data_IF_370895692608
#
_entry.id   IF_370895692608
#
_cell.length_a   1.000
_cell.length_b   1.000
_cell.length_c   1.000
_cell.angle_alpha   90.00
_cell.angle_beta   90.00
_cell.angle_gamma   90.00
#
_symmetry.space_group_name_H-M   'P 1'
#
loop_
_entity.id
_entity.type
_entity.pdbx_description
1 polymer ?
#
# COMPACT_ATOMS: atom_id res chain seq x y z
N UNK A 1 15.46 23.27 37.63
CA UNK A 1 14.73 23.62 36.32
C UNK A 1 14.47 22.11 35.78
N UNK A 2 13.23 21.77 35.83
CA UNK A 2 12.82 20.47 35.33
C UNK A 2 11.49 21.22 34.77
N UNK A 3 11.25 21.41 33.36
CA UNK A 3 10.20 21.74 32.44
C UNK A 3 9.72 20.68 32.51
N UNK A 4 9.26 19.72 33.36
CA UNK A 4 8.27 18.24 33.07
C UNK A 4 6.82 18.87 32.44
N UNK A 5 6.73 19.62 31.25
CA UNK A 5 5.64 19.38 30.47
C UNK A 5 5.45 18.17 30.19
N UNK A 6 4.40 17.20 30.58
CA UNK A 6 3.49 15.71 29.83
C UNK A 6 3.72 16.21 28.05
N UNK A 7 4.97 15.75 27.88
CA UNK A 7 5.40 15.99 25.93
C UNK A 7 4.26 15.06 25.84
N UNK A 8 3.52 16.02 24.96
CA UNK A 8 2.04 15.65 24.08
C UNK A 8 2.34 14.33 23.14
N UNK A 9 3.17 14.39 23.09
CA UNK A 9 3.69 13.07 21.65
C UNK A 9 3.81 11.44 22.78
N UNK A 10 4.22 11.71 24.26
CA UNK A 10 4.19 10.75 24.97
C UNK A 10 2.19 9.88 24.91
N UNK A 11 1.50 10.80 25.03
CA UNK A 11 0.13 10.80 25.35
C UNK A 11 -0.09 9.99 23.80
N UNK A 12 -0.04 10.40 22.61
CA UNK A 12 0.19 9.77 21.75
C UNK A 12 1.16 8.84 20.87
N UNK A 13 1.78 8.43 21.46
CA UNK A 13 3.16 7.41 20.99
C UNK A 13 3.10 6.26 20.49
N UNK A 14 1.52 5.66 20.86
CA UNK A 14 1.27 4.39 19.98
C UNK A 14 0.35 4.79 19.24
N UNK A 15 -0.23 5.86 18.68
CA UNK A 15 -0.80 6.22 17.30
C UNK A 15 0.47 7.12 16.50
N UNK A 16 2.04 7.04 17.12
CA UNK A 16 2.90 7.24 16.01
C UNK A 16 3.22 6.15 15.44
N UNK A 17 3.46 5.68 13.89
CA UNK A 17 3.95 4.83 13.11
C UNK A 17 5.35 5.14 13.62
N UNK A 18 6.66 4.22 13.64
CA UNK A 18 7.94 4.20 13.26
C UNK A 18 7.83 4.19 12.24
N UNK A 19 9.50 5.59 11.97
CA UNK A 19 9.82 5.46 10.47
C UNK A 19 11.43 5.35 10.49
N UNK A 20 11.98 4.64 9.49
CA UNK A 20 13.45 4.39 9.58
C UNK A 20 14.21 5.86 9.10
N UNK A 21 13.72 6.83 8.89
CA UNK A 21 14.39 8.43 8.59
C UNK A 21 14.02 9.01 10.16
N UNK A 22 12.69 8.41 11.11
CA UNK A 22 12.48 9.14 12.22
C UNK A 22 11.31 10.29 11.85
N UNK A 23 11.10 11.34 12.35
CA UNK A 23 9.84 12.41 12.17
C UNK A 23 10.90 13.61 12.65
N UNK A 24 10.47 14.88 12.29
CA UNK A 24 10.33 15.81 12.88
C UNK A 24 9.83 16.14 14.14
N UNK A 25 10.11 16.82 15.56
CA UNK A 25 9.50 16.61 16.26
C UNK A 25 8.28 17.95 16.19
N UNK A 26 8.92 19.09 15.88
CA UNK A 26 7.80 20.22 15.61
C UNK A 26 6.80 19.96 14.39
N UNK A 27 6.68 19.13 13.51
CA UNK A 27 5.75 18.79 12.80
C UNK A 27 5.22 17.38 13.15
N UNK A 28 5.65 16.28 14.17
CA UNK A 28 4.62 16.03 15.10
C UNK A 28 3.63 16.44 16.04
N UNK A 29 4.68 17.67 16.69
CA UNK A 29 3.31 18.74 17.70
C UNK A 29 2.43 19.20 16.88
N UNK A 30 2.96 19.58 15.86
CA UNK A 30 1.79 20.09 14.97
C UNK A 30 0.53 19.24 14.64
N UNK A 31 1.11 18.05 14.24
CA UNK A 31 0.06 17.13 13.64
C UNK A 31 -0.88 16.64 15.07
N UNK A 32 0.14 16.80 16.25
CA UNK A 32 -0.98 15.89 17.29
C UNK A 32 -1.90 17.13 17.60
N UNK A 33 -1.49 18.70 17.56
CA UNK A 33 -2.45 19.77 18.72
C UNK A 33 -3.49 19.61 17.30
N UNK A 34 -3.32 19.43 15.84
CA UNK A 34 -4.20 19.91 14.66
C UNK A 34 -5.66 18.84 15.07
N UNK A 35 -4.90 17.34 15.19
CA UNK A 35 -5.85 16.73 15.89
C UNK A 35 -6.89 16.39 16.98
N UNK A 36 -6.86 17.09 17.89
CA UNK A 36 -7.30 17.42 19.14
C UNK A 36 -8.80 18.36 18.81
N UNK A 37 -8.24 19.61 17.72
CA UNK A 37 -9.00 20.62 17.18
C UNK A 37 -10.30 20.39 16.05
N UNK A 38 -10.62 18.93 16.49
CA UNK A 38 -11.79 18.24 15.12
C UNK A 38 -12.10 19.01 13.97
N UNK A 39 -11.60 18.48 13.03
CA UNK A 39 -12.00 19.09 11.58
C UNK A 39 -10.40 19.73 11.06
N UNK A 40 -9.48 18.74 10.52
CA UNK A 40 -9.11 18.52 8.72
C UNK A 40 -9.48 19.77 8.05
N UNK A 41 -10.07 20.67 8.47
CA UNK A 41 -10.00 21.82 7.04
C UNK A 41 -8.39 22.79 6.49
N UNK A 42 -8.07 22.87 7.93
CA UNK A 42 -6.30 23.35 6.95
C UNK A 42 -5.59 22.13 6.77
N UNK A 43 -5.70 20.99 6.78
CA UNK A 43 -5.17 19.33 6.29
C UNK A 43 -5.78 19.16 4.82
N UNK A 44 -6.77 19.36 4.58
CA UNK A 44 -7.62 19.20 3.60
C UNK A 44 -7.36 20.44 2.40
N UNK A 45 -7.15 21.86 3.09
CA UNK A 45 -6.57 23.02 1.94
C UNK A 45 -5.32 22.56 1.28
N UNK A 46 -4.68 22.67 2.65
CA UNK A 46 -3.28 22.09 2.30
C UNK A 46 -2.76 20.96 1.18
N UNK A 47 -3.60 20.22 1.32
CA UNK A 47 -3.72 18.85 0.58
C UNK A 47 -3.99 19.98 -0.80
N UNK A 48 -5.26 20.38 -0.81
CA UNK A 48 -5.54 21.01 -2.52
C UNK A 48 -5.16 22.05 -2.49
N UNK A 49 -4.31 22.88 -1.90
CA UNK A 49 -2.85 23.58 -2.55
C UNK A 49 -1.87 22.68 -3.39
N UNK A 50 -1.61 21.41 -2.41
CA UNK A 50 -0.53 20.58 -3.40
C UNK A 50 -1.22 19.56 -4.46
N UNK A 51 -2.22 19.35 -4.41
CA UNK A 51 -3.01 18.99 -6.01
C UNK A 51 -3.27 19.43 -6.83
N UNK A 52 -3.46 21.35 -6.22
CA UNK A 52 -3.18 22.23 -7.38
C UNK A 52 -1.91 22.47 -8.02
N UNK A 53 -1.10 22.61 -7.26
CA UNK A 53 0.35 22.93 -7.71
C UNK A 53 0.45 22.25 -8.58
N UNK A 54 0.44 20.50 -8.01
CA UNK A 54 1.22 19.55 -9.10
C UNK A 54 0.07 19.50 -10.55
N UNK A 55 -0.78 19.88 -10.01
CA UNK A 55 -1.68 20.21 -11.72
C UNK A 55 -1.64 21.22 -12.71
N UNK A 56 -0.71 22.49 -12.05
CA UNK A 56 -0.78 23.67 -12.62
C UNK A 56 1.01 24.61 -12.61
N UNK A 57 1.80 23.30 -12.21
CA UNK A 57 2.86 23.59 -12.46
C UNK A 57 3.78 23.54 -13.81
N UNK A 58 4.10 24.43 -13.76
CA UNK A 58 4.60 24.43 -15.32
C UNK A 58 6.57 24.95 -14.71
N UNK A 59 6.91 24.75 -14.03
CA UNK A 59 8.60 24.56 -13.95
C UNK A 59 9.39 24.09 -14.32
N UNK A 60 10.59 23.81 -14.41
CA UNK A 60 11.51 22.80 -14.51
C UNK A 60 11.56 21.45 -13.91
N UNK A 61 11.27 21.36 -12.59
CA UNK A 61 11.43 19.97 -11.71
C UNK A 61 10.07 19.93 -11.01
N UNK A 62 9.28 18.71 -12.11
CA UNK A 62 7.85 18.10 -11.55
C UNK A 62 7.94 17.30 -10.36
N UNK A 63 8.99 16.54 -10.10
CA UNK A 63 9.11 16.05 -9.03
C UNK A 63 9.42 16.33 -7.69
N UNK A 64 10.11 17.94 -7.54
CA UNK A 64 10.37 18.47 -6.37
C UNK A 64 8.72 18.35 -5.66
N UNK A 65 8.01 18.74 -6.40
CA UNK A 65 6.25 19.01 -5.60
C UNK A 65 5.87 18.00 -5.36
N UNK A 66 6.24 16.72 -6.02
CA UNK A 66 5.79 15.47 -5.31
C UNK A 66 6.76 14.51 -4.26
N UNK A 67 8.14 15.27 -3.84
CA UNK A 67 9.04 14.97 -3.26
C UNK A 67 8.36 15.83 -1.66
N UNK A 68 8.23 17.11 -1.72
CA UNK A 68 7.49 18.11 -0.67
C UNK A 68 6.09 17.67 -0.34
N UNK A 69 5.16 17.17 -1.39
CA UNK A 69 4.19 16.65 -0.95
C UNK A 69 3.98 15.35 -0.30
N UNK A 70 5.08 14.42 -0.54
CA UNK A 70 5.12 13.52 0.22
C UNK A 70 5.77 13.10 1.29
N UNK A 71 6.78 13.91 1.82
CA UNK A 71 7.31 14.87 2.79
C UNK A 71 6.21 14.87 4.23
N UNK A 72 4.96 15.96 3.52
CA UNK A 72 4.08 16.66 4.06
C UNK A 72 2.87 15.64 4.51
N UNK A 73 2.75 14.67 3.82
CA UNK A 73 1.57 13.83 4.27
C UNK A 73 2.59 12.65 4.99
N UNK A 74 3.78 12.29 5.48
CA UNK A 74 3.92 11.40 6.21
C UNK A 74 4.33 12.24 7.76
N UNK A 75 4.87 13.49 7.63
CA UNK A 75 4.81 14.87 8.90
C UNK A 75 3.79 14.62 9.61
N UNK A 76 2.64 14.97 8.71
CA UNK A 76 1.13 15.30 8.74
C UNK A 76 0.14 13.92 9.54
N UNK A 77 0.41 12.90 9.12
CA UNK A 77 -0.35 11.64 9.35
C UNK A 77 0.63 10.63 10.23
N UNK A 78 0.89 10.91 11.33
CA UNK A 78 1.34 10.16 12.39
C UNK A 78 1.27 8.86 11.84
N UNK A 79 0.03 8.40 11.89
CA UNK A 79 -0.55 7.26 12.08
C UNK A 79 -0.21 6.13 10.75
N UNK A 80 0.00 7.15 9.84
CA UNK A 80 0.52 5.77 8.37
C UNK A 80 -1.01 5.29 8.18
N UNK A 81 -2.10 5.69 8.74
CA UNK A 81 -3.30 5.17 7.96
C UNK A 81 -4.05 5.39 6.63
N UNK A 82 -4.93 4.70 6.15
CA UNK A 82 -5.86 5.21 4.99
C UNK A 82 -5.91 6.20 4.48
N UNK A 83 -6.42 7.39 6.27
CA UNK A 83 -6.39 9.04 5.89
C UNK A 83 -5.34 9.09 4.80
N UNK A 84 -3.72 9.05 4.89
CA UNK A 84 -2.97 9.51 4.85
C UNK A 84 -2.66 9.60 3.09
N UNK A 85 -3.59 8.82 2.53
CA UNK A 85 -3.28 7.94 0.79
C UNK A 85 -1.98 8.08 0.52
N UNK A 86 -0.96 7.98 1.14
CA UNK A 86 0.66 7.68 0.43
C UNK A 86 0.50 6.88 -0.14
N UNK A 87 0.07 5.58 -0.02
CA UNK A 87 0.28 4.40 -1.15
C UNK A 87 -0.26 4.73 -2.88
N UNK A 88 -1.68 5.56 -2.45
CA UNK A 88 -1.99 6.04 -3.65
C UNK A 88 -1.11 7.46 -4.24
N UNK A 89 -0.52 7.99 -3.50
CA UNK A 89 0.68 8.92 -4.18
C UNK A 89 1.71 8.54 -4.62
N UNK A 90 1.84 7.69 -3.90
CA UNK A 90 3.23 6.74 -4.22
C UNK A 90 2.96 5.91 -5.56
N UNK A 91 2.28 5.46 -6.42
CA UNK A 91 1.59 4.38 -7.13
C UNK A 91 1.35 5.94 -8.18
N UNK A 92 1.03 6.76 -8.15
CA UNK A 92 0.45 7.85 -8.71
C UNK A 92 1.94 8.78 -9.01
N UNK A 93 3.15 9.12 -8.55
CA UNK A 93 4.50 9.54 -8.84
C UNK A 93 5.23 7.95 -9.40
N UNK A 94 4.73 7.17 -9.41
CA UNK A 94 5.96 5.68 -10.24
C UNK A 94 5.53 5.89 -11.49
N UNK A 95 3.90 5.74 -11.72
CA UNK A 95 3.15 5.28 -12.77
C UNK A 95 3.46 6.77 -13.73
N UNK A 96 3.71 7.97 -12.90
CA UNK A 96 4.10 9.22 -14.40
C UNK A 96 5.34 9.41 -14.29
N UNK A 97 6.14 9.47 -13.45
CA UNK A 97 8.23 9.33 -14.17
C UNK A 97 8.35 8.44 -14.36
N UNK A 98 7.57 6.86 -14.42
CA UNK A 98 8.35 5.99 -15.17
C UNK A 98 8.84 5.78 -16.43
N UNK A 99 8.11 6.71 -17.48
CA UNK A 99 8.42 7.02 -18.76
C UNK A 99 9.60 8.09 -18.86
N UNK A 100 9.78 9.03 -17.93
CA UNK A 100 10.83 10.16 -17.78
C UNK A 100 12.31 9.81 -17.26
N UNK A 101 13.04 8.85 -18.39
CA UNK A 101 14.64 8.86 -17.78
C UNK A 101 15.07 9.90 -17.13
N UNK A 102 14.84 11.25 -17.26
CA UNK A 102 15.40 12.40 -16.55
C UNK A 102 16.01 11.87 -15.40
N UNK A 103 14.85 11.01 -14.30
CA UNK A 103 14.89 11.48 -13.09
C UNK A 103 15.36 10.15 -12.66
N UNK A 104 15.74 8.86 -13.36
CA UNK A 104 15.97 7.67 -12.66
C UNK A 104 17.56 7.52 -11.92
N UNK A 105 18.24 8.42 -12.23
CA UNK A 105 19.27 8.38 -11.03
C UNK A 105 19.19 9.88 -9.91
N UNK A 106 18.68 10.21 -10.02
CA UNK A 106 18.04 11.52 -8.74
C UNK A 106 17.70 10.72 -7.51
N UNK A 107 18.35 10.91 -6.50
CA UNK A 107 18.07 10.10 -5.22
C UNK A 107 17.15 10.44 -4.73
N UNK A 108 16.16 11.86 -4.73
CA UNK A 108 14.73 11.79 -4.58
C UNK A 108 13.54 10.71 -4.85
N UNK A 109 13.70 10.45 -6.56
CA UNK A 109 13.16 9.20 -7.02
C UNK A 109 13.74 8.33 -6.85
N UNK A 110 14.51 7.63 -6.71
CA UNK A 110 15.02 6.33 -5.78
C UNK A 110 14.35 6.45 -4.01
N UNK A 111 14.85 7.21 -3.87
CA UNK A 111 13.64 7.23 -2.14
C UNK A 111 12.28 7.17 -2.30
N UNK A 112 11.83 7.54 -2.92
CA UNK A 112 10.42 7.51 -3.29
C UNK A 112 10.20 5.98 -3.88
N UNK A 113 11.07 5.37 -4.42
CA UNK A 113 10.85 4.13 -5.17
C UNK A 113 10.97 2.93 -3.99
N UNK A 114 11.94 3.69 -3.29
CA UNK A 114 12.12 2.66 -2.43
C UNK A 114 11.04 2.05 -0.93
N UNK A 115 10.71 3.54 -0.75
CA UNK A 115 8.97 4.17 0.09
C UNK A 115 8.19 3.02 -0.56
N UNK A 116 7.58 3.31 -1.68
CA UNK A 116 6.79 2.45 -2.53
C UNK A 116 7.16 1.12 -2.23
N UNK A 117 8.12 0.16 -2.47
CA UNK A 117 8.40 -1.18 -1.76
C UNK A 117 8.43 -1.35 -0.77
N UNK A 118 9.07 -0.43 0.48
CA UNK A 118 8.20 -0.88 1.72
C UNK A 118 6.78 -0.79 2.18
N UNK A 119 6.11 -0.05 1.25
CA UNK A 119 4.71 -0.12 1.53
C UNK A 119 3.66 -1.21 0.92
N UNK A 120 4.70 -2.06 -0.05
CA UNK A 120 3.83 -3.18 -0.67
C UNK A 120 4.06 -4.52 -0.40
N UNK A 121 3.21 -5.21 -0.83
CA UNK A 121 3.24 -6.19 -0.08
C UNK A 121 4.51 -7.80 -0.46
N UNK A 122 4.77 -7.40 -1.81
CA UNK A 122 6.22 -7.90 -2.33
C UNK A 122 7.13 -7.34 -2.85
N UNK A 123 7.74 -6.49 -1.55
CA UNK A 123 9.00 -5.49 -2.20
C UNK A 123 10.09 -5.85 -3.39
N UNK A 124 10.12 -7.17 -3.02
CA UNK A 124 11.64 -7.66 -4.20
C UNK A 124 11.25 -7.65 -5.68
N UNK A 125 9.92 -7.99 -6.28
CA UNK A 125 10.05 -7.18 -7.28
C UNK A 125 9.78 -6.09 -7.39
N UNK A 126 9.43 -5.27 -6.92
CA UNK A 126 9.80 -3.68 -7.01
C UNK A 126 11.35 -3.61 -7.37
N UNK A 127 12.16 -4.12 -6.83
CA UNK A 127 13.33 -3.91 -6.82
C UNK A 127 14.07 -4.61 -7.72
N UNK A 128 13.75 -5.83 -8.37
CA UNK A 128 13.34 -6.17 -9.97
C UNK A 128 13.17 -5.09 -10.53
N UNK A 129 11.81 -4.34 -10.94
CA UNK A 129 11.67 -3.74 -11.98
C UNK A 129 12.58 -2.56 -12.04
N UNK A 130 12.87 -1.68 -10.58
CA UNK A 130 13.60 -1.46 -10.75
C UNK A 130 15.16 -1.40 -11.57
N UNK A 131 15.56 -2.35 -11.12
CA UNK A 131 16.81 -3.18 -11.95
C UNK A 131 16.82 -3.03 -13.32
N UNK A 132 15.66 -3.83 -14.17
CA UNK A 132 15.10 -3.59 -15.07
C UNK A 132 14.86 -2.53 -16.14
N UNK A 133 14.48 -1.44 -15.50
CA UNK A 133 13.76 -0.54 -16.13
C UNK A 133 15.52 0.50 -15.56
N UNK A 134 16.71 0.25 -14.89
CA UNK A 134 18.06 1.22 -14.75
C UNK A 134 17.46 2.26 -14.06
N UNK A 135 16.67 1.83 -12.76
CA UNK A 135 15.75 3.14 -12.35
C UNK A 135 17.24 2.83 -10.76
N UNK A 136 17.80 3.91 -10.65
CA UNK A 136 18.80 3.69 -9.69
C UNK A 136 19.98 3.08 -9.60
N UNK A 137 20.23 2.83 -10.43
CA UNK A 137 21.61 1.79 -10.79
C UNK A 137 23.03 3.04 -10.23
N UNK A 138 23.06 3.67 -10.39
CA UNK A 138 24.34 4.63 -9.93
C UNK A 138 24.00 5.04 -8.55
N UNK A 139 23.12 4.65 -7.71
CA UNK A 139 22.50 5.48 -6.39
C UNK A 139 22.81 4.21 -5.42
N UNK A 140 23.71 4.58 -4.16
CA UNK A 140 24.08 3.77 -3.55
C UNK A 140 22.90 2.91 -2.33
N UNK A 141 22.11 4.26 -2.21
CA UNK A 141 20.32 3.55 -1.57
C UNK A 141 19.96 2.48 -1.99
N UNK A 142 19.74 2.59 -3.58
CA UNK A 142 18.94 1.11 -3.97
C UNK A 142 19.54 -0.28 -3.65
N UNK A 143 20.46 -0.22 -3.68
CA UNK A 143 21.26 -1.50 -3.49
C UNK A 143 21.12 -2.01 -1.94
N UNK A 144 21.70 -0.82 -1.30
CA UNK A 144 21.20 -1.51 0.59
C UNK A 144 20.04 -1.67 0.34
N UNK A 145 19.28 -0.67 0.10
CA UNK A 145 17.98 -1.46 0.47
C UNK A 145 16.93 -2.31 -0.29
N UNK A 146 17.86 -3.17 -1.30
CA UNK A 146 17.51 -4.54 -2.19
C UNK A 146 18.25 -5.52 -1.13
N UNK A 147 19.50 -5.20 -0.75
CA UNK A 147 20.07 -6.07 -0.32
C UNK A 147 19.87 -6.48 1.25
N UNK A 148 19.16 -5.18 2.00
CA UNK A 148 18.52 -5.41 3.29
C UNK A 148 17.35 -6.07 3.07
N UNK A 149 15.92 -6.21 2.01
CA UNK A 149 15.13 -7.13 2.08
C UNK A 149 15.27 -8.63 1.33
N UNK A 150 17.00 -8.69 1.13
CA UNK A 150 17.21 -9.81 0.99
C UNK A 150 17.75 -10.59 2.36
N UNK A 151 18.49 -9.78 3.02
CA UNK A 151 18.47 -10.48 4.02
C UNK A 151 17.13 -10.31 5.23
N UNK A 152 16.07 -9.94 5.13
CA UNK A 152 15.21 -9.93 6.27
C UNK A 152 14.56 -11.02 5.46
N UNK A 153 14.55 -11.65 4.31
CA UNK A 153 13.93 -12.76 4.21
C UNK A 153 14.36 -14.01 3.90
N UNK A 154 16.07 -13.95 4.56
CA UNK A 154 17.02 -14.59 5.22
C UNK A 154 17.92 -15.55 4.09
N UNK A 155 17.86 -15.01 2.92
CA UNK A 155 18.69 -15.28 1.87
C UNK A 155 20.48 -13.91 1.64
N UNK A 156 21.02 -14.17 2.93
CA UNK A 156 22.44 -13.38 3.01
C UNK A 156 23.26 -13.75 1.12
N UNK A 157 23.35 -14.97 0.81
CA UNK A 157 24.09 -14.95 -0.35
C UNK A 157 23.52 -14.03 -1.84
N UNK A 158 22.06 -13.45 -1.57
CA UNK A 158 22.02 -13.01 -2.95
C UNK A 158 21.96 -11.59 -2.27
N UNK A 159 21.90 -11.17 -1.01
CA UNK A 159 22.42 -10.06 -0.48
C UNK A 159 23.25 -9.31 -0.90
N UNK A 160 24.66 -10.34 -0.62
CA UNK A 160 25.92 -10.16 -0.72
C UNK A 160 26.16 -10.07 -2.68
N UNK A 161 25.79 -10.85 -3.55
CA UNK A 161 25.70 -10.28 -4.73
C UNK A 161 25.05 -9.09 -5.35
N UNK A 162 23.95 -8.69 -4.68
CA UNK A 162 23.31 -7.30 -4.74
C UNK A 162 24.31 -6.49 -4.60
N UNK A 163 25.22 -6.69 -3.12
CA UNK A 163 26.41 -5.37 -3.05
C UNK A 163 27.19 -5.38 -4.14
N UNK A 164 27.83 -6.39 -4.66
CA UNK A 164 28.81 -7.00 -5.62
C UNK A 164 28.54 -6.36 -6.94
N UNK A 165 27.16 -6.33 -7.34
CA UNK A 165 26.18 -5.57 -8.68
C UNK A 165 26.47 -4.27 -8.60
N UNK A 166 26.29 -3.77 -6.84
CA UNK A 166 26.59 -2.34 -6.81
C UNK A 166 27.74 -1.27 -7.01
N UNK A 167 28.89 -2.54 -6.54
CA UNK A 167 30.08 -2.14 -6.43
C UNK A 167 30.74 -2.14 -8.27
N UNK A 168 30.17 -2.84 -8.66
CA UNK A 168 30.33 -3.24 -10.39
C UNK A 168 30.13 -1.79 -11.00
N UNK A 169 28.89 -1.47 -10.90
CA UNK A 169 28.20 -0.19 -11.39
C UNK A 169 28.15 1.15 -10.73
N UNK A 170 29.75 0.97 -9.97
CA UNK A 170 30.44 2.16 -9.37
C UNK A 170 29.30 3.58 -8.42
N UNK A 171 27.64 2.61 -7.75
CA UNK A 171 26.74 3.16 -7.06
C UNK A 171 27.40 4.28 -5.91
N UNK A 172 27.31 5.49 -5.92
CA UNK A 172 27.40 6.48 -4.78
C UNK A 172 26.50 7.03 -4.18
N UNK A 173 26.98 7.08 -2.76
CA UNK A 173 28.34 7.34 -2.23
C UNK A 173 28.77 5.82 -2.24
N UNK A 174 29.75 5.42 -2.43
CA UNK A 174 31.16 4.61 -2.63
C UNK A 174 30.88 3.98 -0.98
N UNK A 175 31.65 5.01 -0.13
CA UNK A 175 31.84 4.59 0.97
C UNK A 175 30.98 3.87 2.27
N UNK A 176 29.57 4.50 1.70
CA UNK A 176 28.10 4.38 2.50
C UNK A 176 27.74 2.87 2.05
N UNK A 177 27.91 2.35 0.99
CA UNK A 177 27.97 1.45 -0.09
C UNK A 177 28.95 -0.07 0.89
N UNK A 178 29.88 0.59 0.78
CA UNK A 178 30.93 -0.69 1.79
C UNK A 178 31.03 -0.48 3.14
N UNK A 179 30.15 0.71 3.77
CA UNK A 179 30.03 0.32 5.01
C UNK A 179 28.87 -0.99 5.64
N UNK A 180 27.89 -0.46 4.52
CA UNK A 180 27.01 -1.68 4.44
C UNK A 180 27.30 -3.05 4.68
N UNK A 181 28.36 -3.09 3.27
CA UNK A 181 28.24 -4.24 2.84
C UNK A 181 29.24 -5.04 4.03
N UNK A 182 30.42 -4.27 4.63
CA UNK A 182 30.86 -4.57 5.79
C UNK A 182 30.34 -5.29 6.88
N UNK A 183 28.98 -4.01 7.05
CA UNK A 183 28.07 -4.44 8.05
C UNK A 183 27.45 -6.15 8.14
N UNK A 184 27.07 -6.10 6.44
CA UNK A 184 26.16 -7.21 6.56
C UNK A 184 27.26 -8.24 6.62
N UNK A 185 28.35 -8.09 6.21
CA UNK A 185 29.38 -9.63 6.41
C UNK A 185 29.30 -9.92 7.98
N UNK A 186 29.55 -8.64 8.40
CA UNK A 186 29.73 -8.95 9.96
C UNK A 186 28.33 -9.71 10.81
N UNK A 187 27.31 -9.23 10.43
CA UNK A 187 26.07 -9.54 10.70
C UNK A 187 25.97 -11.39 10.63
N UNK A 188 26.35 -11.18 9.44
CA UNK A 188 26.49 -12.90 8.81
C UNK A 188 26.88 -13.72 9.31
N UNK A 189 28.61 -13.50 10.00
CA UNK A 189 29.49 -13.71 10.83
C UNK A 189 28.85 -14.30 12.11
N UNK A 190 28.48 -13.53 12.79
CA UNK A 190 27.51 -13.56 13.90
C UNK A 190 26.94 -14.56 14.08
N UNK A 191 25.87 -14.28 13.08
CA UNK A 191 24.70 -15.72 12.77
C UNK A 191 25.31 -16.76 13.08
N UNK A 192 26.44 -17.03 12.02
CA UNK A 192 27.13 -18.11 11.96
C UNK A 192 28.02 -18.83 13.24
N UNK A 193 28.30 -17.93 13.86
CA UNK A 193 29.18 -18.34 15.39
C UNK A 193 27.76 -18.26 15.83
N UNK A 194 26.88 -17.60 16.33
CA UNK A 194 25.71 -18.36 17.30
C UNK A 194 25.13 -20.07 16.84
N UNK A 195 25.10 -19.74 15.96
CA UNK A 195 24.30 -20.94 15.03
C UNK A 195 25.13 -22.22 15.72
N UNK A 196 26.54 -21.94 15.39
CA UNK A 196 27.05 -23.49 15.79
C UNK A 196 27.77 -23.88 17.70
N UNK A 197 26.77 -22.70 18.49
CA UNK A 197 26.73 -22.65 19.75
C UNK A 197 25.71 -23.42 20.42
N UNK A 198 24.50 -23.39 19.61
CA UNK A 198 23.05 -23.55 19.91
C UNK A 198 23.18 -25.55 19.60
N UNK A 199 23.85 -25.73 18.90
CA UNK A 199 23.66 -27.23 18.25
C UNK A 199 24.39 -28.51 19.63
N UNK A 200 25.20 -28.08 20.49
CA UNK A 200 25.55 -28.55 21.30
C UNK A 200 24.73 -28.94 22.85
N UNK A 201 23.55 -28.39 22.60
CA UNK A 201 22.82 -28.31 23.88
C UNK A 201 20.80 -28.40 24.05
N UNK A 202 20.96 -29.55 22.78
CA UNK A 202 19.84 -30.22 22.62
C UNK A 202 19.47 -31.25 23.39
N UNK A 203 19.00 -31.19 24.87
CA UNK A 203 18.85 -32.30 25.96
C UNK A 203 16.61 -31.94 26.24
N UNK A 204 16.32 -31.25 25.20
CA UNK A 204 14.67 -30.89 25.60
C UNK A 204 13.88 -32.39 24.67
N UNK A 205 12.75 -32.46 25.12
CA UNK A 205 11.74 -33.70 24.34
C UNK A 205 11.07 -32.35 23.25
N UNK A 206 11.89 -33.45 22.33
CA UNK A 206 10.86 -32.94 20.69
C UNK A 206 9.29 -32.54 20.95
N UNK A 207 8.65 -31.85 20.85
CA UNK A 207 7.42 -31.48 20.30
C UNK A 207 6.94 -32.36 19.28
N UNK A 208 5.72 -33.26 18.88
CA UNK A 208 4.97 -33.48 17.29
C UNK A 208 5.12 -32.71 16.41
N UNK A 209 6.07 -32.97 15.36
CA UNK A 209 6.18 -31.61 14.08
C UNK A 209 5.12 -32.12 13.36
N UNK A 210 4.74 -31.01 12.58
CA UNK A 210 4.34 -31.39 11.08
C UNK A 210 4.78 -32.88 10.26
N UNK A 211 3.82 -33.27 9.81
CA UNK A 211 3.96 -34.62 9.10
C UNK A 211 3.46 -34.17 7.78
N UNK A 212 4.63 -33.71 6.61
CA UNK A 212 3.95 -33.50 5.17
C UNK A 212 3.35 -34.64 4.86
N UNK A 213 2.31 -34.38 3.92
CA UNK A 213 1.19 -35.36 3.31
C UNK A 213 0.52 -36.18 4.15
N UNK A 214 0.39 -35.56 5.62
CA UNK A 214 -0.25 -36.94 6.44
C UNK A 214 -1.75 -36.83 6.14
N UNK A 215 -2.22 -38.33 6.26
CA UNK A 215 -4.27 -38.36 6.81
C UNK A 215 -4.31 -37.56 7.72
N UNK A 216 -5.89 -36.47 7.19
CA UNK A 216 -6.29 -35.89 7.99
C UNK A 216 -7.78 -36.58 8.74
N UNK A 217 -7.62 -36.43 10.31
CA UNK A 217 -9.16 -37.23 10.63
C UNK A 217 -10.27 -37.19 10.48
N UNK A 218 -11.09 -37.35 10.23
CA UNK A 218 -12.51 -37.23 9.53
C UNK A 218 -13.42 -36.58 10.67
N UNK A 219 -14.29 -35.81 10.62
CA UNK A 219 -15.22 -35.34 11.65
C UNK A 219 -16.44 -36.06 11.69
N UNK A 220 -17.07 -36.40 12.36
CA UNK A 220 -18.24 -36.54 12.82
C UNK A 220 -18.39 -37.89 13.74
N UNK A 221 -19.60 -38.39 14.59
CA UNK A 221 -20.07 -39.44 15.08
C UNK A 221 -20.41 -40.41 14.30
N UNK A 222 -19.98 -41.63 14.52
CA UNK A 222 -20.45 -43.00 13.58
C UNK A 222 -22.37 -42.36 13.13
N UNK A 223 -22.75 -42.74 11.97
CA UNK A 223 -24.19 -42.70 11.49
C UNK A 223 -24.46 -41.70 10.81
N UNK A 224 -23.96 -41.35 9.70
CA UNK A 224 -24.62 -40.67 8.77
C UNK A 224 -23.34 -41.41 7.28
N UNK A 225 -24.35 -41.77 6.53
CA UNK A 225 -24.14 -42.20 4.93
C UNK A 225 -24.49 -41.19 3.84
N UNK A 226 -23.50 -40.13 3.93
CA UNK A 226 -23.41 -38.48 3.36
C UNK A 226 -22.19 -38.97 2.50
N UNK A 227 -22.16 -38.14 1.07
CA UNK A 227 -21.59 -38.31 0.12
C UNK A 227 -19.99 -37.53 0.72
N UNK A 228 -20.11 -36.64 1.41
CA UNK A 228 -18.92 -35.41 1.93
C UNK A 228 -18.11 -36.40 3.12
N UNK A 229 -17.40 -36.12 2.76
CA UNK A 229 -15.83 -36.23 4.26
C UNK A 229 -15.60 -35.22 4.49
N UNK A 230 -16.16 -34.57 5.69
CA UNK A 230 -15.58 -33.36 6.03
C UNK A 230 -14.55 -33.93 7.29
N UNK A 231 -13.51 -32.93 7.15
CA UNK A 231 -12.28 -33.32 7.50
C UNK A 231 -11.99 -32.42 8.31
N UNK A 232 -11.00 -32.45 9.66
CA UNK A 232 -10.66 -31.58 10.51
C UNK A 232 -9.04 -31.23 10.66
N UNK A 233 -9.01 -30.28 11.77
CA UNK A 233 -7.31 -29.75 11.28
C UNK A 233 -6.29 -31.14 12.04
N UNK A 234 -7.00 -32.17 12.65
CA UNK A 234 -6.38 -33.32 13.27
C UNK A 234 -5.47 -34.23 12.68
N UNK A 235 -4.65 -34.20 12.42
CA UNK A 235 -3.87 -35.54 11.86
C UNK A 235 -4.10 -37.12 12.66
N UNK A 236 -4.13 -38.08 11.72
CA UNK A 236 -4.69 -39.39 12.34
C UNK A 236 -3.27 -40.00 12.40
N UNK A 237 -3.37 -40.15 13.85
CA UNK A 237 -1.89 -40.85 14.52
C UNK A 237 -2.04 -42.05 14.24
N UNK A 238 -0.84 -42.56 13.42
CA UNK A 238 -0.38 -43.73 12.92
C UNK A 238 -1.18 -44.91 12.17
N UNK A 239 -1.71 -45.80 10.89
CA UNK A 239 -0.73 -46.35 10.27
C UNK A 239 -1.37 -46.70 9.17
N UNK A 240 -1.12 -46.77 7.84
CA UNK A 240 -1.94 -47.71 7.34
C UNK A 240 -1.89 -47.42 5.62
N UNK A 241 -0.88 -47.63 5.10
CA UNK A 241 -0.47 -47.88 3.84
C UNK A 241 -0.74 -47.23 2.53
N UNK A 242 0.83 -47.56 1.46
CA UNK A 242 0.16 -47.17 0.40
C UNK A 242 -0.79 -47.83 -0.08
N UNK A 243 -1.89 -47.00 -1.27
CA UNK A 243 -2.54 -47.78 -1.57
C UNK A 243 -1.61 -48.15 -2.86
N UNK A 244 -1.41 -49.60 -2.89
CA UNK A 244 -1.45 -50.04 -4.03
C UNK A 244 -2.14 -49.60 -5.53
N UNK A 245 -2.16 -48.67 -6.16
CA UNK A 245 -2.34 -48.04 -7.40
C UNK A 245 -1.84 -49.30 -8.13
N UNK A 246 -2.60 -50.31 -8.84
CA UNK A 246 -1.61 -51.09 -9.74
C UNK A 246 -0.72 -50.57 -10.29
N UNK A 247 0.14 -50.83 -10.90
CA UNK A 247 1.53 -49.89 -11.26
C UNK A 247 1.17 -49.12 -12.40
N UNK A 248 1.55 -48.30 -12.59
CA UNK A 248 0.99 -47.02 -13.79
C UNK A 248 1.66 -47.87 -14.77
N UNK A 249 1.02 -48.46 -16.00
CA UNK A 249 0.98 -48.57 -17.50
C UNK A 249 1.88 -47.42 -17.82
N UNK A 250 2.79 -47.10 -17.71
CA UNK A 250 3.80 -46.34 -18.13
C UNK A 250 4.53 -46.94 -18.84
N UNK A 251 4.25 -48.06 -19.63
CA UNK A 251 4.80 -48.67 -20.75
C UNK A 251 4.14 -48.21 -21.84
N UNK A 252 4.84 -47.97 -22.98
CA UNK A 252 4.49 -48.26 -24.04
C UNK A 252 3.76 -47.06 -25.17
N UNK A 253 4.59 -45.59 -25.03
CA UNK A 253 4.24 -44.75 -26.19
C UNK A 253 6.02 -44.27 -26.47
N UNK A 254 6.42 -45.18 -27.79
CA UNK A 254 7.91 -45.31 -28.28
C UNK A 254 7.41 -43.53 -28.78
N UNK A 255 7.38 -42.31 -28.47
CA UNK A 255 8.09 -40.77 -29.24
C UNK A 255 9.48 -41.00 -28.62
N UNK A 256 10.09 -40.10 -29.63
CA UNK A 256 11.37 -40.07 -29.34
C UNK A 256 11.41 -38.88 -28.01
N UNK A 257 11.98 -39.43 -26.53
CA UNK A 257 12.34 -38.84 -25.76
C UNK A 257 13.71 -37.72 -25.56
N UNK A 258 12.86 -36.55 -25.91
CA UNK A 258 14.52 -35.28 -25.66
C UNK A 258 14.76 -35.91 -24.13
N UNK A 259 16.34 -36.23 -24.13
CA UNK A 259 17.05 -36.36 -22.86
C UNK A 259 17.19 -35.03 -22.66
N UNK A 260 16.67 -34.64 -20.95
CA UNK A 260 16.70 -33.74 -20.52
C UNK A 260 18.76 -33.23 -20.05
N UNK A 261 19.34 -31.95 -20.27
CA UNK A 261 20.66 -31.76 -20.17
C UNK A 261 20.95 -31.68 -18.79
N UNK A 262 22.17 -32.28 -18.77
CA UNK A 262 22.79 -33.01 -17.32
C UNK A 262 23.63 -31.96 -17.15
N UNK A 263 23.43 -30.64 -16.22
CA UNK A 263 24.15 -29.94 -15.98
C UNK A 263 25.75 -30.07 -15.87
N UNK A 264 25.84 -31.56 -14.93
CA UNK A 264 26.80 -31.79 -14.31
C UNK A 264 28.13 -32.14 -15.28
N UNK A 265 27.54 -33.00 -16.56
CA UNK A 265 28.43 -33.49 -17.58
C UNK A 265 29.47 -32.10 -18.44
N UNK A 266 28.93 -31.10 -18.18
CA UNK A 266 29.62 -29.52 -18.78
C UNK A 266 30.53 -28.90 -17.53
N UNK A 267 31.96 -29.54 -17.77
CA UNK A 267 33.23 -28.50 -16.70
C UNK A 267 33.16 -26.89 -16.87
N UNK A 268 32.13 -26.29 -17.13
CA UNK A 268 32.14 -25.30 -17.98
C UNK A 268 31.09 -23.80 -18.22
N UNK A 269 29.83 -24.66 -17.63
CA UNK A 269 28.84 -23.97 -17.90
C UNK A 269 28.74 -22.44 -16.32
N UNK A 270 29.58 -21.55 -16.67
CA UNK A 270 29.67 -20.39 -16.06
C UNK A 270 27.69 -19.51 -16.10
N UNK A 271 27.69 -19.36 -14.74
CA UNK A 271 26.47 -18.45 -14.74
C UNK A 271 25.78 -17.91 -15.90
N UNK A 272 24.62 -18.21 -16.50
CA UNK A 272 24.40 -17.23 -17.51
C UNK A 272 23.74 -16.63 -16.88
N UNK A 273 23.97 -15.30 -16.55
CA UNK A 273 22.75 -14.47 -16.23
C UNK A 273 22.12 -13.99 -17.29
N UNK A 274 20.83 -14.41 -16.72
CA UNK A 274 19.46 -14.68 -17.54
C UNK A 274 19.12 -13.16 -18.19
N UNK A 275 19.19 -12.65 -19.84
CA UNK A 275 19.12 -11.71 -20.36
C UNK A 275 17.74 -11.21 -20.01
N UNK A 276 17.75 -10.86 -18.41
CA UNK A 276 16.31 -10.20 -18.40
C UNK A 276 15.66 -9.30 -19.24
N UNK A 277 14.14 -9.79 -19.91
CA UNK A 277 13.19 -8.97 -20.73
C UNK A 277 12.88 -7.84 -19.54
N UNK A 278 12.76 -6.36 -20.23
CA UNK A 278 12.26 -5.42 -19.45
C UNK A 278 10.65 -5.76 -19.10
N UNK A 279 10.66 -5.99 -17.82
CA UNK A 279 9.22 -5.73 -17.15
C UNK A 279 8.42 -4.40 -18.00
N UNK A 280 7.81 -5.00 -18.52
CA UNK A 280 6.17 -3.80 -19.03
C UNK A 280 5.46 -2.98 -18.32
N UNK A 281 5.33 -3.46 -17.21
CA UNK A 281 4.42 -2.80 -16.36
C UNK A 281 4.94 -2.77 -14.82
N UNK A 282 4.71 -1.93 -14.50
CA UNK A 282 5.29 -2.18 -12.46
C UNK A 282 4.83 -2.87 -11.97
N UNK A 283 5.10 -3.79 -11.02
CA UNK A 283 4.63 -4.57 -10.13
C UNK A 283 3.27 -3.96 -9.68
N UNK A 284 2.21 -4.90 -8.78
CA UNK A 284 1.02 -3.85 -8.15
C UNK A 284 1.32 -4.26 -6.93
N UNK A 285 0.85 -3.02 -5.87
CA UNK A 285 1.26 -2.89 -4.94
C UNK A 285 0.54 -3.81 -4.02
N UNK A 286 -0.52 -4.57 -4.56
CA UNK A 286 -1.37 -5.70 -3.82
C UNK A 286 -1.79 -6.70 -5.26
N UNK A 287 -1.60 -7.75 -4.20
CA UNK A 287 -2.42 -9.24 -4.73
C UNK A 287 -3.50 -9.59 -4.77
N UNK A 288 -4.18 -8.70 -5.89
CA UNK A 288 -5.75 -8.66 -6.21
C UNK A 288 -6.78 -9.98 -5.93
N UNK A 289 -5.82 -11.10 -6.05
CA UNK A 289 -6.73 -12.69 -5.82
C UNK A 289 -6.79 -13.28 -4.59
N UNK A 290 -5.36 -12.06 -3.53
CA UNK A 290 -5.29 -12.73 -2.10
C UNK A 290 -6.01 -11.87 -1.19
N UNK A 291 -6.42 -11.11 -1.79
CA UNK A 291 -6.94 -9.79 -0.62
C UNK A 291 -8.65 -9.95 -1.31
N UNK A 292 -9.59 -10.23 -0.38
CA UNK A 292 -11.07 -10.13 -1.15
C UNK A 292 -11.22 -8.70 0.28
N UNK A 293 -11.71 -7.97 -0.86
CA UNK A 293 -12.33 -6.37 -0.46
C UNK A 293 -13.95 -6.77 0.37
N UNK A 294 -13.75 -6.04 1.08
CA UNK A 294 -15.45 -6.20 2.22
C UNK A 294 -16.30 -5.60 1.58
N UNK A 295 -17.26 -6.08 0.99
CA UNK A 295 -18.65 -4.46 0.63
C UNK A 295 -18.61 -4.03 1.78
N UNK A 296 -19.90 -3.18 1.64
CA UNK A 296 -20.33 -2.26 1.92
C UNK A 296 -21.30 -2.31 3.43
N UNK A 297 -20.88 -2.46 4.56
CA UNK A 297 -22.10 -2.92 5.32
C UNK A 297 -23.08 -2.52 5.10
N UNK A 298 -23.64 -2.56 4.12
CA UNK A 298 -24.99 -1.28 3.61
C UNK A 298 -26.36 -2.50 4.28
N UNK A 299 -27.23 -2.71 5.52
CA UNK A 299 -28.79 -3.48 5.34
C UNK A 299 -28.37 -4.45 5.93
N UNK A 300 -27.42 -4.78 6.51
CA UNK A 300 -27.61 -6.26 7.48
C UNK A 300 -29.00 -5.77 8.54
N UNK A 301 -29.71 -5.99 7.76
CA UNK A 301 -30.95 -6.17 8.78
C UNK A 301 -30.84 -7.78 9.54
N UNK A 302 -30.32 -7.58 10.58
CA UNK A 302 -29.92 -8.83 11.64
C UNK A 302 -31.56 -9.16 11.95
N UNK A 303 -31.63 -10.91 11.47
CA UNK A 303 -32.98 -11.71 11.27
C UNK A 303 -32.85 -11.61 12.71
N UNK A 304 -33.78 -10.56 13.70
CA UNK A 304 -34.51 -11.30 14.93
C UNK A 304 -35.09 -12.79 14.68
N UNK A 305 -34.50 -13.31 15.59
CA UNK A 305 -35.06 -14.99 15.38
C UNK A 305 -36.97 -14.54 16.01
N UNK A 306 -37.68 -14.54 15.36
CA UNK A 306 -39.14 -14.35 16.11
C UNK A 306 -39.08 -15.91 16.34
N UNK A 307 -39.68 -16.96 17.34
CA UNK A 307 -39.73 -18.28 17.58
C UNK A 307 -41.49 -17.83 17.39
N UNK A 308 -41.97 -18.22 16.21
CA UNK A 308 -43.28 -18.51 15.78
C UNK A 308 -43.12 -19.73 16.07
N UNK A 309 -43.46 -20.22 17.16
CA UNK A 309 -43.73 -21.60 17.75
C UNK A 309 -44.04 -21.92 18.53
N UNK A 310 -45.49 -22.24 18.80
CA UNK A 310 -46.55 -22.21 19.96
C UNK A 310 -46.11 -23.04 20.81
N UNK A 311 -45.23 -22.78 21.89
CA UNK A 311 -44.84 -23.82 23.06
C UNK A 311 -44.92 -23.06 24.50
N UNK A 312 -46.05 -23.50 25.33
CA UNK A 312 -46.76 -23.37 26.59
C UNK A 312 -45.03 -23.04 27.34
N UNK A 313 -44.54 -22.10 27.41
CA UNK A 313 -43.21 -21.74 28.41
C UNK A 313 -43.77 -21.18 30.04
N UNK A 314 -43.17 -22.27 30.87
CA UNK A 314 -43.67 -21.19 31.93
C UNK A 314 -42.91 -19.84 32.47
N UNK A 315 -43.71 -19.06 33.62
CA UNK A 315 -43.09 -17.97 33.38
C UNK A 315 -41.87 -18.16 33.95
N UNK A 316 -41.07 -17.14 33.65
CA UNK A 316 -38.99 -17.14 33.51
C UNK A 316 -39.27 -16.03 35.12
N UNK A 317 -38.36 -17.00 35.77
CA UNK A 317 -38.20 -16.21 37.25
C UNK A 317 -38.03 -14.97 37.05
N UNK A 318 -38.33 -13.77 38.17
CA UNK A 318 -38.01 -12.36 38.08
C UNK A 318 -36.83 -12.12 38.07
N UNK A 319 -36.46 -11.19 36.87
CA UNK A 319 -35.14 -11.00 36.54
C UNK A 319 -34.80 -9.08 38.02
N UNK A 320 -33.71 -9.48 38.53
CA UNK A 320 -32.76 -8.46 38.97
C UNK A 320 -33.14 -6.84 38.68
N UNK A 321 -34.40 -6.08 39.26
CA UNK A 321 -34.69 -4.92 38.84
C UNK A 321 -32.89 -4.01 39.20
N UNK A 322 -32.33 -3.75 38.03
CA UNK A 322 -31.23 -3.02 37.88
C UNK A 322 -32.06 -1.94 37.12
N UNK A 323 -32.07 -0.57 37.88
CA UNK A 323 -32.62 0.46 37.04
C UNK A 323 -31.31 1.42 36.88
N UNK A 324 -30.79 1.58 35.49
CA UNK A 324 -30.08 2.88 34.85
C UNK A 324 -30.28 3.95 35.88
N UNK A 325 -29.57 4.88 36.13
CA UNK A 325 -29.74 6.03 36.40
C UNK A 325 -30.65 7.15 35.49
N UNK A 326 -31.64 7.15 35.43
CA UNK A 326 -32.15 8.43 34.27
C UNK A 326 -32.22 9.92 35.04
N UNK A 327 -31.49 10.46 34.60
CA UNK A 327 -30.93 11.93 35.10
C UNK A 327 -32.83 12.33 34.57
N UNK A 328 -33.48 12.88 36.32
CA UNK A 328 -34.64 13.57 36.28
C UNK A 328 -34.41 15.24 35.52
N UNK A 329 -34.34 14.95 34.34
CA UNK A 329 -34.32 16.25 33.37
C UNK A 329 -34.63 16.42 31.97
N UNK A 330 -34.78 15.41 31.39
CA UNK A 330 -35.68 15.76 30.01
C UNK A 330 -37.01 15.65 30.27
N UNK A 331 -37.55 16.94 29.97
CA UNK A 331 -39.47 16.86 29.23
C UNK A 331 -39.15 15.79 28.05
N UNK A 332 -40.12 15.07 28.11
CA UNK A 332 -40.27 14.17 26.68
C UNK A 332 -40.90 14.92 25.39
N UNK A 333 -39.97 15.57 24.26
CA UNK A 333 -40.03 16.11 23.20
C UNK A 333 -41.49 16.62 22.94
N UNK A 334 -42.67 17.12 22.72
CA UNK A 334 -43.94 17.09 22.17
C UNK A 334 -43.70 17.23 20.85
N UNK A 335 -44.75 15.36 20.02
CA UNK A 335 -44.37 15.19 19.15
C UNK A 335 -45.37 16.13 18.36
N UNK A 336 -44.88 17.01 17.58
CA UNK A 336 -45.48 17.13 16.36
C UNK A 336 -45.99 16.47 14.93
N UNK A 337 -47.17 16.52 14.56
CA UNK A 337 -47.72 15.70 13.39
C UNK A 337 -47.31 16.03 12.04
N UNK A 338 -45.76 16.07 11.65
CA UNK A 338 -45.37 16.63 10.25
C UNK A 338 -45.62 15.29 9.41
N UNK A 339 -46.55 14.84 9.03
CA UNK A 339 -46.96 14.27 7.95
C UNK A 339 -46.43 15.19 6.36
N UNK A 340 -45.22 15.55 6.29
CA UNK A 340 -44.38 15.77 4.87
C UNK A 340 -44.48 14.95 3.54
N UNK A 341 -45.36 14.91 2.88
CA UNK A 341 -45.83 14.16 1.47
C UNK A 341 -44.38 14.51 0.87
N UNK A 342 -43.84 12.86 0.35
CA UNK A 342 -42.13 13.48 -0.42
C UNK A 342 -42.56 13.89 -1.39
N UNK A 343 -43.55 13.93 -1.78
CA UNK A 343 -43.53 14.45 -3.03
C UNK A 343 -43.76 16.00 -3.87
N UNK A 344 -43.52 17.22 -2.77
CA UNK A 344 -42.58 18.29 -3.36
C UNK A 344 -41.56 18.62 -3.21
N UNK A 345 -40.67 18.16 -2.99
CA UNK A 345 -39.30 18.49 -2.59
C UNK A 345 -37.98 18.22 -3.73
N UNK A 346 -38.52 18.13 -4.82
CA UNK A 346 -37.51 18.26 -6.17
C UNK A 346 -36.66 18.97 -6.06
N UNK A 347 -35.96 20.08 -4.75
CA UNK A 347 -34.92 20.57 -5.18
C UNK A 347 -33.46 20.88 -4.36
N UNK A 348 -33.94 19.20 -3.50
CA UNK A 348 -32.45 19.50 -2.96
C UNK A 348 -32.18 17.77 -3.11
N UNK A 349 -32.02 17.13 -3.77
CA UNK A 349 -31.36 15.82 -3.88
C UNK A 349 -30.22 16.40 -3.87
N UNK A 350 -29.15 15.60 -3.01
CA UNK A 350 -27.99 15.48 -3.07
C UNK A 350 -27.92 14.38 -3.79
N UNK A 351 -26.94 14.14 -4.93
CA UNK A 351 -26.66 13.88 -5.95
C UNK A 351 -26.30 12.10 -5.36
N UNK A 352 -27.05 11.22 -5.83
CA UNK A 352 -26.59 9.83 -5.40
C UNK A 352 -24.83 9.54 -5.39
N UNK A 353 -24.33 8.96 -5.11
CA UNK A 353 -22.95 9.22 -5.08
C UNK A 353 -22.71 7.96 -5.82
N UNK A 354 -22.53 8.63 -7.63
CA UNK A 354 -22.66 7.58 -8.81
C UNK A 354 -21.35 6.06 -8.39
N UNK A 355 -21.35 5.17 -8.43
CA UNK A 355 -21.09 3.59 -8.67
C UNK A 355 -19.21 4.57 -8.64
N UNK A 356 -18.77 4.23 -6.97
CA UNK A 356 -17.31 4.22 -6.81
C UNK A 356 -16.48 3.92 -8.13
N UNK A 357 -16.38 3.74 -9.22
CA UNK A 357 -15.66 3.42 -10.23
C UNK A 357 -14.02 3.17 -10.06
N UNK A 358 -13.75 1.42 -9.67
CA UNK A 358 -12.31 1.30 -8.70
C UNK A 358 -11.09 1.40 -10.02
N UNK A 359 -10.19 2.12 -9.45
CA UNK A 359 -9.37 2.04 -10.46
C UNK A 359 -8.66 1.27 -11.43
N UNK A 360 -9.26 -0.05 -11.11
CA UNK A 360 -8.93 -0.82 -11.90
C UNK A 360 -9.90 -0.84 -13.00
N UNK A 361 -10.96 -0.33 -12.91
CA UNK A 361 -12.10 0.18 -14.06
C UNK A 361 -11.64 1.38 -14.84
N UNK A 362 -11.03 1.80 -14.31
CA UNK A 362 -10.57 3.23 -15.10
C UNK A 362 -9.37 2.70 -15.76
N UNK A 363 -8.36 1.92 -15.23
CA UNK A 363 -7.42 1.47 -16.26
C UNK A 363 -7.78 0.65 -17.64
N UNK A 364 -9.20 -0.23 -17.01
CA UNK A 364 -9.83 -1.23 -18.46
C UNK A 364 -9.96 -0.39 -18.90
N UNK A 365 -11.15 0.87 -18.59
CA UNK A 365 -11.67 1.97 -20.02
C UNK A 365 -10.64 2.52 -20.76
N UNK A 366 -9.09 2.93 -20.04
CA UNK A 366 -8.58 3.33 -20.64
C UNK A 366 -7.90 2.32 -21.72
N UNK A 367 -7.08 1.21 -21.63
CA UNK A 367 -7.05 0.24 -22.17
C UNK A 367 -7.62 -0.10 -23.31
N UNK A 368 -9.01 -0.01 -23.33
CA UNK A 368 -10.48 -0.39 -23.84
C UNK A 368 -10.18 0.82 -25.07
N UNK A 369 -10.36 2.37 -24.83
CA UNK A 369 -10.30 3.40 -25.43
C UNK A 369 -8.50 2.84 -26.39
N UNK A 370 -7.73 2.80 -25.97
CA UNK A 370 -6.64 2.49 -26.76
C UNK A 370 -6.96 1.14 -28.25
N UNK A 371 -7.74 0.32 -27.27
CA UNK A 371 -7.90 -0.63 -28.23
C UNK A 371 -9.21 -0.43 -29.57
N UNK A 372 -9.81 0.47 -29.46
CA UNK A 372 -10.87 1.35 -30.09
C UNK A 372 -10.52 2.22 -30.95
N UNK A 373 -9.89 2.45 -30.86
CA UNK A 373 -8.67 3.49 -31.26
C UNK A 373 -7.96 2.90 -32.37
N UNK A 374 -7.38 1.71 -31.87
CA UNK A 374 -7.02 0.97 -32.96
C UNK A 374 -7.73 0.07 -34.04
N UNK A 375 -9.17 -0.07 -33.72
CA UNK A 375 -10.55 -0.60 -34.41
C UNK A 375 -10.86 0.64 -35.13
N UNK A 376 -10.59 1.81 -35.69
CA UNK A 376 -10.92 2.71 -36.56
C UNK A 376 -12.05 3.38 -36.17
N UNK A 377 -12.70 3.46 -34.83
CA UNK A 377 -14.06 4.29 -34.37
C UNK A 377 -13.62 5.50 -34.32
N UNK A 378 -13.69 6.57 -34.03
CA UNK A 378 -13.11 7.99 -33.61
C UNK A 378 -13.12 7.33 -32.15
N UNK A 379 -12.37 8.24 -31.63
CA UNK A 379 -12.22 8.26 -29.61
C UNK A 379 -13.29 9.33 -29.56
N UNK A 380 -14.01 8.90 -28.33
CA UNK A 380 -15.15 9.60 -27.91
C UNK A 380 -14.08 10.59 -26.78
N UNK A 381 -14.03 11.98 -27.57
CA UNK A 381 -13.74 13.13 -27.44
C UNK A 381 -14.23 13.78 -25.87
N UNK A 382 -13.94 13.73 -24.72
CA UNK A 382 -14.93 14.47 -24.02
C UNK A 382 -14.43 16.40 -24.06
N UNK A 383 -15.12 16.78 -24.47
CA UNK A 383 -15.34 18.12 -24.69
C UNK A 383 -14.56 19.15 -23.27
N UNK A 384 -14.47 18.48 -22.61
CA UNK A 384 -13.85 18.71 -21.49
C UNK A 384 -12.48 18.31 -20.80
N UNK A 385 -11.53 18.81 -20.28
CA UNK A 385 -9.92 18.35 -20.04
C UNK A 385 -10.26 17.42 -18.55
N UNK A 386 -10.25 16.15 -19.19
CA UNK A 386 -10.54 14.94 -17.94
C UNK A 386 -9.58 14.66 -16.58
N UNK A 387 -8.51 14.82 -17.42
CA UNK A 387 -7.03 14.68 -16.91
C UNK A 387 -7.21 15.56 -15.54
N UNK A 388 -7.54 17.01 -15.90
CA UNK A 388 -8.06 18.61 -14.80
C UNK A 388 -8.86 17.95 -14.41
N UNK A 389 -9.53 17.59 -13.96
CA UNK A 389 -10.85 17.50 -13.26
C UNK A 389 -10.90 15.98 -12.29
N UNK A 390 -10.08 14.91 -13.44
CA UNK A 390 -10.23 13.67 -11.93
C UNK A 390 -8.62 13.58 -11.89
N UNK A 391 -8.18 13.85 -12.02
CA UNK A 391 -6.51 13.38 -12.08
C UNK A 391 -6.02 13.92 -10.08
N UNK A 392 -6.33 13.16 -9.23
CA UNK A 392 -6.19 13.53 -7.97
C UNK A 392 -6.44 12.46 -6.67
N UNK A 393 -6.10 12.83 -5.70
CA UNK A 393 -6.96 11.88 -4.65
C UNK A 393 -8.25 12.60 -4.25
N UNK A 394 -8.45 13.71 -4.37
CA UNK A 394 -10.02 14.31 -4.86
C UNK A 394 -10.23 14.74 -6.06
N UNK A 395 -11.41 14.90 -6.16
CA UNK A 395 -12.32 15.88 -7.73
C UNK A 395 -12.47 16.84 -7.79
N UNK A 396 -11.73 17.25 -8.67
CA UNK A 396 -11.92 18.88 -8.57
C UNK A 396 -13.09 19.61 -9.17
N UNK A 397 -14.18 20.33 -8.89
CA UNK A 397 -15.36 21.25 -9.59
C UNK A 397 -14.54 21.99 -10.49
N UNK A 398 -15.68 22.28 -11.59
CA UNK A 398 -15.07 23.12 -13.07
C UNK A 398 -14.80 24.34 -12.55
N UNK A 399 -15.52 25.07 -11.07
CA UNK A 399 -15.70 26.32 -10.64
C UNK A 399 -13.86 26.58 -10.07
N UNK A 400 -13.65 25.25 -9.57
CA UNK A 400 -12.62 25.03 -8.76
C UNK A 400 -11.45 25.78 -9.48
N UNK A 401 -11.78 24.90 -10.41
CA UNK A 401 -10.30 24.85 -11.99
C UNK A 401 -10.45 26.37 -12.11
N UNK A 402 -11.31 27.20 -12.40
CA UNK A 402 -11.39 28.95 -12.20
C UNK A 402 -10.80 29.36 -11.61
N UNK A 403 -11.11 29.31 -10.15
CA UNK A 403 -11.24 30.24 -9.20
C UNK A 403 -9.41 30.19 -9.08
N UNK A 404 -8.63 28.87 -9.56
CA UNK A 404 -7.33 28.56 -9.54
C UNK A 404 -6.46 29.28 -10.35
N UNK A 405 -7.41 29.52 -11.82
CA UNK A 405 -6.63 29.76 -13.13
C UNK A 405 -6.73 31.89 -12.72
N UNK A 406 -7.86 31.87 -12.01
CA UNK A 406 -8.02 33.54 -11.38
C UNK A 406 -7.07 34.06 -10.36
N UNK A 407 -6.88 33.09 -9.62
CA UNK A 407 -5.82 33.56 -7.96
C UNK A 407 -4.46 33.71 -8.95
N UNK A 408 -3.89 32.52 -10.01
CA UNK A 408 -2.69 32.68 -10.96
C UNK A 408 -2.16 33.53 -11.70
N UNK A 409 -3.31 34.13 -12.08
CA UNK A 409 -3.37 35.80 -12.62
C UNK A 409 -3.29 36.36 -11.87
N UNK A 410 -4.24 36.68 -10.67
CA UNK A 410 -4.11 37.72 -9.75
C UNK A 410 -2.41 38.10 -9.16
N UNK A 411 -1.94 36.43 -9.15
CA UNK A 411 -0.75 36.39 -8.60
C UNK A 411 0.31 36.96 -9.57
N UNK A 412 0.32 36.76 -11.00
CA UNK A 412 1.15 37.42 -12.13
C UNK A 412 0.91 38.59 -12.13
N UNK A 413 -0.30 39.00 -12.18
CA UNK A 413 -0.63 40.90 -12.19
C UNK A 413 0.11 41.26 -11.04
N UNK A 414 0.01 40.70 -9.43
CA UNK A 414 0.87 41.16 -8.43
C UNK A 414 2.32 41.42 -8.28
N UNK A 415 2.58 40.22 -8.95
CA UNK A 415 3.84 39.98 -8.82
C UNK A 415 4.50 41.28 -10.34
N UNK A 416 3.70 41.28 -11.17
CA UNK A 416 4.30 42.26 -12.25
C UNK A 416 4.03 43.67 -12.02
N UNK A 417 3.00 44.44 -11.17
CA UNK A 417 3.44 45.53 -10.21
C UNK A 417 4.48 46.01 -9.40
N UNK A 418 4.91 44.50 -8.92
CA UNK A 418 5.71 44.66 -7.87
C UNK A 418 7.30 45.26 -8.79
N UNK A 419 7.20 44.14 -9.76
CA UNK A 419 8.26 44.83 -10.62
C UNK A 419 8.77 46.06 -11.31
N UNK A 420 7.40 46.08 -11.31
CA UNK A 420 7.34 47.66 -12.00
C UNK A 420 7.47 49.44 -10.82
N UNK A 421 6.93 49.03 -9.31
CA UNK A 421 7.19 49.20 -8.22
C UNK A 421 8.97 49.09 -8.44
N UNK A 422 9.76 48.33 -8.55
CA UNK A 422 11.12 48.74 -8.22
C UNK A 422 11.97 49.27 -9.27
N UNK A 423 11.53 48.66 -10.68
CA UNK A 423 12.10 49.85 -11.60
C UNK A 423 11.92 50.99 -11.51
N UNK A 424 10.76 51.93 -11.25
CA UNK A 424 10.59 52.87 -11.24
C UNK A 424 11.59 53.62 -9.95
N UNK A 425 11.83 52.86 -9.05
CA UNK A 425 12.62 53.65 -8.01
C UNK A 425 13.88 53.78 -7.92
N UNK A 426 14.59 52.53 -8.84
CA UNK A 426 16.05 52.69 -9.60
C UNK A 426 16.55 53.48 -10.43
N UNK A 427 14.94 54.11 -11.16
CA UNK A 427 15.60 55.32 -11.94
C UNK A 427 15.33 56.38 -11.69
N UNK A 428 15.13 56.49 -10.64
CA UNK A 428 14.82 57.75 -9.66
C UNK A 428 15.86 58.38 -9.00
N UNK A 429 17.28 57.23 -8.71
CA UNK A 429 18.59 58.09 -7.91
C UNK A 429 19.78 57.90 -8.90
N UNK A 430 19.18 58.36 -10.18
CA UNK A 430 20.81 58.77 -10.99
C UNK A 430 20.05 60.18 -11.83
#
# INVERSE_FOLDING_TARGET
MAEGGEVEWELSKENIQPLRRGRAISALHQALSQRQDGLCSAINQQRQSFESELRMYDGDDPLDVWDRYIKWTEQTFPQGGKESNLTTLLERVVTRFTEEKKYHNDPRYVDLWIKFAESSLEPLDIYRYMQTQGIGVTQASFYIAWAEEHENQGSCLKADLVYQEGFRRSAEPHDKLLQFHKALQARVSRQVMMNMEEDDSDDEPKQPERVSLADLKHRGKKKAIAPVNRTGPAIKSVSGGLQSRGAPVLGNASNTRLVIFDENSAQSAGPSEPKQDPWMAPPTSRAKENEQRSERWCDVKMPQKTKFGHTVMAPPPPKPTFQPFVEESDQPPTMTPCKINPAVNTVLSTRKPCREETPLKRLQEHQQQQKEAESGKPPEQSMYCKETLLNGAAEFCFEELRAERYFKKMVQESRGVTCQKDQASAGAST
#
